data_IF_510557465813
#
_entry.id   IF_510557465813
#
_cell.length_a   1.000
_cell.length_b   1.000
_cell.length_c   1.000
_cell.angle_alpha   90.00
_cell.angle_beta   90.00
_cell.angle_gamma   90.00
#
_symmetry.space_group_name_H-M   'P 1'
#
loop_
_entity.id
_entity.type
_entity.pdbx_description
1 polymer ?
#
# COMPACT_ATOMS: atom_id res chain seq x y z
N UNK A 1 5.55 3.01 -10.01
CA UNK A 1 4.74 2.66 -11.46
C UNK A 1 3.11 3.07 -11.68
N UNK A 2 2.87 3.52 -12.91
CA UNK A 2 1.64 3.28 -12.97
C UNK A 2 1.51 2.42 -14.10
N UNK A 3 0.32 1.92 -14.01
CA UNK A 3 0.27 0.72 -15.40
C UNK A 3 -1.25 1.72 -15.80
N UNK A 4 -1.58 1.63 -16.77
CA UNK A 4 -3.00 2.05 -17.49
C UNK A 4 -2.87 1.57 -18.89
N UNK A 5 -4.71 0.99 -18.65
CA UNK A 5 -4.97 0.23 -19.85
C UNK A 5 -6.23 0.91 -20.31
N UNK A 6 -7.06 0.69 -21.43
CA UNK A 6 -8.42 0.77 -21.55
C UNK A 6 -9.46 0.97 -20.53
N UNK A 7 -9.59 0.22 -19.78
CA UNK A 7 -10.68 0.39 -18.47
C UNK A 7 -10.20 0.28 -17.15
N UNK A 8 -8.36 0.07 -17.04
CA UNK A 8 -8.25 0.20 -15.22
C UNK A 8 -6.95 0.83 -15.19
N UNK A 9 -6.40 1.49 -14.37
CA UNK A 9 -4.97 1.81 -13.63
C UNK A 9 -4.74 1.51 -12.62
N UNK A 10 -3.60 0.59 -12.60
CA UNK A 10 -2.90 0.18 -11.52
C UNK A 10 -1.94 0.82 -10.76
N UNK A 11 -1.67 1.56 -9.65
CA UNK A 11 -0.46 2.00 -9.32
C UNK A 11 0.31 0.73 -8.20
N UNK A 12 2.20 0.96 -8.71
CA UNK A 12 2.84 -0.05 -7.71
C UNK A 12 3.98 0.89 -7.66
N UNK A 13 3.55 1.12 -6.14
CA UNK A 13 4.77 1.83 -5.34
C UNK A 13 5.80 1.34 -5.63
N UNK A 14 6.39 0.05 -5.26
CA UNK A 14 7.50 -0.51 -4.66
C UNK A 14 8.20 -0.04 -3.40
N UNK A 15 9.39 -0.13 -3.54
CA UNK A 15 9.54 0.17 -1.88
C UNK A 15 9.97 1.54 -1.70
N UNK A 16 9.36 2.04 -0.89
CA UNK A 16 9.70 3.86 -0.61
C UNK A 16 8.77 4.35 0.65
N UNK A 17 9.39 5.27 1.55
CA UNK A 17 9.21 5.97 2.35
C UNK A 17 7.58 6.68 1.52
N UNK A 18 6.98 7.55 2.76
CA UNK A 18 6.46 8.40 2.47
C UNK A 18 7.51 9.75 2.16
N UNK A 19 6.65 10.57 1.25
CA UNK A 19 6.57 11.83 0.87
C UNK A 19 5.50 12.27 -0.03
N UNK A 20 5.69 13.96 -0.64
CA UNK A 20 4.52 14.31 -1.31
C UNK A 20 4.03 13.78 -2.76
N UNK A 21 5.09 12.87 -2.72
CA UNK A 21 4.78 12.06 -4.22
C UNK A 21 3.67 11.48 -4.72
N UNK A 22 2.76 10.92 -3.22
CA UNK A 22 1.74 10.37 -3.59
C UNK A 22 0.42 11.22 -3.56
N UNK A 23 0.39 12.38 -2.56
CA UNK A 23 -0.67 13.61 -3.09
C UNK A 23 -0.23 13.75 -4.76
N UNK A 24 0.83 14.05 -5.25
CA UNK A 24 1.16 14.93 -6.51
C UNK A 24 0.70 13.56 -7.68
N UNK A 25 1.01 12.64 -7.41
CA UNK A 25 0.23 11.19 -8.26
C UNK A 25 -1.19 10.85 -8.08
N UNK A 26 -1.91 11.00 -6.93
CA UNK A 26 -3.04 11.25 -6.94
C UNK A 26 -3.92 12.35 -7.94
N UNK A 27 -3.02 13.58 -7.55
CA UNK A 27 -3.47 15.00 -8.59
C UNK A 27 -3.76 14.66 -9.99
N UNK A 28 -2.58 14.20 -10.78
CA UNK A 28 -1.95 13.77 -11.92
C UNK A 28 -2.61 12.87 -12.69
N UNK A 29 -2.96 11.69 -11.77
CA UNK A 29 -3.52 10.30 -12.54
C UNK A 29 -4.86 10.02 -11.50
N UNK A 30 -5.63 10.52 -11.80
CA UNK A 30 -7.47 10.41 -11.09
C UNK A 30 -8.07 8.99 -11.76
N UNK A 31 -8.66 8.25 -10.18
CA UNK A 31 -9.33 6.98 -10.77
C UNK A 31 -8.40 5.69 -11.40
N UNK A 32 -7.57 6.04 -9.95
CA UNK A 32 -6.56 4.49 -9.15
C UNK A 32 -7.38 3.36 -9.13
N UNK A 33 -7.94 2.24 -9.72
CA UNK A 33 -8.82 1.50 -9.49
C UNK A 33 -8.07 0.74 -8.49
N UNK A 34 -6.43 0.27 -8.33
CA UNK A 34 -5.72 -0.22 -7.33
C UNK A 34 -4.16 0.09 -7.35
N UNK A 35 -4.26 0.63 -5.87
CA UNK A 35 -3.04 0.84 -5.69
C UNK A 35 -2.34 -0.48 -4.96
N UNK A 36 -1.33 -0.64 -5.20
CA UNK A 36 -0.28 -1.59 -4.78
C UNK A 36 0.95 -0.94 -3.98
N UNK A 37 0.82 -0.95 -2.20
CA UNK A 37 1.81 -0.34 -1.37
C UNK A 37 2.53 -1.08 -0.62
N UNK A 38 3.81 -0.72 -0.03
CA UNK A 38 4.39 -1.74 0.85
C UNK A 38 3.98 -1.36 2.08
N UNK A 39 4.23 -2.93 2.84
CA UNK A 39 3.49 -2.91 4.43
C UNK A 39 4.33 -3.63 4.90
N UNK A 40 6.18 -3.44 4.95
CA UNK A 40 6.88 -4.17 5.69
C UNK A 40 7.89 -3.83 5.61
N UNK A 41 8.94 -4.78 6.36
CA UNK A 41 10.54 -4.12 6.35
C UNK A 41 10.55 -2.61 6.72
N UNK A 42 9.49 -1.88 7.49
CA UNK A 42 9.73 -0.52 8.32
C UNK A 42 10.73 -0.71 9.21
N UNK A 43 11.06 0.28 9.92
CA UNK A 43 11.70 0.61 10.69
C UNK A 43 11.93 2.08 11.08
N UNK A 44 12.27 2.75 12.35
CA UNK A 44 12.45 4.32 12.33
C UNK A 44 13.86 4.60 11.16
N UNK A 45 14.92 3.49 11.41
CA UNK A 45 15.83 3.68 11.00
C UNK A 45 16.20 3.83 9.09
N UNK A 46 14.54 3.12 8.88
CA UNK A 46 14.99 3.42 7.34
C UNK A 46 13.07 3.79 7.10
N UNK A 47 12.94 4.54 7.79
CA UNK A 47 11.51 5.64 7.04
C UNK A 47 11.28 6.51 6.00
N UNK A 48 12.49 6.26 5.44
CA UNK A 48 12.70 7.39 4.06
C UNK A 48 12.76 6.22 2.76
N UNK A 49 13.03 5.09 3.13
CA UNK A 49 13.03 4.07 2.36
C UNK A 49 12.25 3.01 2.29
N UNK A 50 11.17 3.01 3.42
CA UNK A 50 10.16 2.14 3.30
C UNK A 50 8.97 3.01 4.17
N UNK A 51 7.96 2.65 3.89
CA UNK A 51 6.58 3.28 3.94
C UNK A 51 6.03 2.44 5.44
N UNK A 52 6.01 4.02 6.44
CA UNK A 52 6.02 3.40 8.06
C UNK A 52 4.61 3.16 8.20
N UNK A 53 3.85 2.41 9.15
CA UNK A 53 2.49 2.17 9.31
C UNK A 53 1.90 3.39 9.29
N UNK A 54 2.06 4.29 10.36
CA UNK A 54 1.55 5.51 10.53
C UNK A 54 1.40 6.54 9.20
N UNK A 55 2.28 6.24 8.03
CA UNK A 55 1.72 6.74 6.95
C UNK A 55 0.97 5.97 6.15
N UNK A 56 1.22 4.93 6.16
CA UNK A 56 -0.03 4.10 5.09
C UNK A 56 -1.44 4.40 4.62
N UNK A 57 -1.99 5.09 5.84
CA UNK A 57 -4.16 5.05 5.54
C UNK A 57 -3.53 6.72 4.52
N UNK A 58 -2.56 7.19 4.98
CA UNK A 58 -2.46 8.68 4.45
C UNK A 58 -2.16 8.77 2.83
N UNK A 59 -1.04 7.86 2.76
CA UNK A 59 -0.33 7.61 1.30
C UNK A 59 -1.65 7.01 0.47
N UNK A 60 -2.85 6.15 0.66
CA UNK A 60 -3.56 5.72 0.37
C UNK A 60 -4.77 6.38 -0.27
N UNK A 61 -5.36 7.44 0.87
CA UNK A 61 -5.90 8.14 0.73
C UNK A 61 -5.79 9.36 -0.49
N UNK A 62 -4.43 10.01 -0.48
CA UNK A 62 -3.83 10.77 -0.88
C UNK A 62 -3.40 10.40 -2.48
N UNK A 63 -3.36 8.74 -2.72
CA UNK A 63 -3.59 8.15 -3.93
C UNK A 63 -5.31 8.68 -5.00
N UNK A 64 -6.05 8.45 -3.78
CA UNK A 64 -7.82 8.36 -4.13
C UNK A 64 -8.02 7.12 -4.55
N UNK A 65 -7.02 6.07 -4.41
CA UNK A 65 -7.42 4.86 -5.26
C UNK A 65 -8.53 4.15 -4.77
N UNK A 66 -9.36 3.45 -5.50
CA UNK A 66 -10.66 2.55 -5.28
C UNK A 66 -10.03 1.59 -3.97
N UNK A 67 -9.10 0.85 -4.68
CA UNK A 67 -9.04 -0.26 -3.74
C UNK A 67 -7.13 -0.06 -3.05
N UNK A 68 -7.10 -0.61 -2.66
CA UNK A 68 -5.66 -1.01 -1.74
C UNK A 68 -5.20 -2.34 -1.74
N UNK A 69 -3.90 -2.66 -1.97
CA UNK A 69 -3.42 -4.08 -1.66
C UNK A 69 -1.93 -3.67 -1.28
N UNK A 70 -1.85 -4.13 -0.37
CA UNK A 70 -0.62 -4.44 0.29
C UNK A 70 0.67 -5.39 0.09
N UNK A 71 1.80 -5.36 -0.40
CA UNK A 71 3.03 -6.28 -0.68
C UNK A 71 3.98 -5.92 0.49
N UNK A 72 5.18 -7.36 0.45
CA UNK A 72 6.34 -6.89 0.93
C UNK A 72 6.50 -6.93 2.45
N UNK A 73 5.72 -8.44 2.87
CA UNK A 73 5.29 -8.80 4.09
C UNK A 73 5.26 -10.38 4.01
N UNK A 74 4.66 -10.61 5.11
CA UNK A 74 4.09 -12.27 5.28
C UNK A 74 5.06 -13.46 4.65
N UNK A 75 6.34 -13.00 4.21
CA UNK A 75 7.02 -14.42 4.10
C UNK A 75 8.79 -14.33 5.33
N UNK A 76 9.08 -12.82 4.86
CA UNK A 76 10.32 -12.53 6.25
C UNK A 76 10.16 -11.55 7.12
N UNK A 77 10.45 -11.35 7.64
CA UNK A 77 10.90 -10.13 8.83
C UNK A 77 12.33 -10.02 8.82
N UNK A 78 12.74 -9.26 7.82
CA UNK A 78 13.80 -8.08 7.88
C UNK A 78 14.17 -7.45 9.00
N UNK A 79 13.38 -6.37 8.94
CA UNK A 79 13.05 -5.37 9.70
C UNK A 79 12.86 -5.90 11.21
N UNK A 80 12.69 -5.48 12.09
CA UNK A 80 12.14 -6.02 13.95
C UNK A 80 10.98 -5.60 14.32
N UNK A 81 9.78 -5.63 13.16
CA UNK A 81 8.43 -5.62 13.59
C UNK A 81 8.44 -7.43 13.45
N UNK A 82 7.20 -7.77 14.43
CA UNK A 82 6.86 -9.03 13.89
C UNK A 82 6.08 -9.26 12.77
N UNK A 83 6.18 -10.33 12.38
CA UNK A 83 6.03 -11.03 11.47
C UNK A 83 4.66 -10.87 10.65
N UNK A 84 3.39 -11.02 11.45
CA UNK A 84 2.20 -10.90 11.28
C UNK A 84 1.84 -9.52 11.42
N UNK A 85 2.60 -8.55 12.17
CA UNK A 85 2.04 -7.00 12.25
C UNK A 85 1.65 -6.32 10.86
N UNK A 86 2.20 -6.63 9.49
CA UNK A 86 1.60 -6.17 8.44
C UNK A 86 0.04 -6.65 8.06
N UNK A 87 -0.21 -8.21 8.53
CA UNK A 87 -1.76 -7.95 8.23
C UNK A 87 -2.34 -7.73 9.30
N UNK A 88 -1.95 -7.11 10.55
CA UNK A 88 -2.76 -6.50 11.33
C UNK A 88 -3.37 -4.79 10.76
N UNK A 89 -1.88 -4.27 10.57
CA UNK A 89 -2.03 -3.22 9.63
C UNK A 89 -2.91 -2.81 8.90
N UNK A 90 -3.41 -4.00 7.89
CA UNK A 90 -4.31 -3.64 7.08
C UNK A 90 -5.64 -4.04 7.66
N UNK A 91 -5.72 -4.65 8.70
CA UNK A 91 -6.91 -4.99 9.11
C UNK A 91 -7.45 -3.53 9.72
N UNK A 92 -6.50 -2.64 10.66
CA UNK A 92 -6.44 -1.38 10.66
C UNK A 92 -7.16 -0.61 9.99
N UNK A 93 -6.21 -0.32 8.96
CA UNK A 93 -6.86 0.27 7.45
C UNK A 93 -8.01 0.12 7.03
N UNK A 94 -8.58 -1.03 7.09
CA UNK A 94 -10.08 -1.30 6.39
C UNK A 94 -11.10 -1.03 7.37
N UNK A 95 -10.71 -1.31 8.82
CA UNK A 95 -11.57 -0.71 10.10
C UNK A 95 -11.52 0.79 11.03
N UNK A 96 -10.68 0.63 10.58
CA UNK A 96 -10.50 2.45 11.39
C UNK A 96 -10.58 3.91 9.81
N UNK A 97 -10.02 3.29 9.27
CA UNK A 97 -9.67 4.40 7.95
C UNK A 97 -10.59 3.95 7.14
N UNK A 98 -11.48 3.34 7.04
CA UNK A 98 -12.51 2.88 5.99
C UNK A 98 -11.61 2.90 4.31
N UNK A 99 -10.93 2.64 4.66
CA UNK A 99 -10.04 2.07 3.05
C UNK A 99 -10.70 0.66 2.30
N UNK A 100 -11.22 0.14 1.51
CA UNK A 100 -10.91 -1.05 0.27
C UNK A 100 -9.96 -1.57 0.35
N UNK A 101 -9.39 -2.63 1.11
CA UNK A 101 -8.36 -3.41 1.82
C UNK A 101 -8.77 -4.21 0.53
N UNK A 102 -7.93 -4.89 0.36
CA UNK A 102 -7.81 -6.32 -0.70
C UNK A 102 -6.55 -6.84 -0.02
N UNK A 103 -6.45 -8.39 0.78
CA UNK A 103 -6.43 -9.03 1.57
C UNK A 103 -6.40 -10.41 1.10
N UNK A 104 -5.56 -10.80 -0.04
CA UNK A 104 -5.34 -11.91 -0.76
C UNK A 104 -5.04 -13.23 0.29
N UNK A 105 -5.07 -14.36 0.20
CA UNK A 105 -4.39 -15.77 0.31
C UNK A 105 -3.29 -15.72 -0.89
N UNK A 106 -2.40 -16.30 -0.04
CA UNK A 106 -1.10 -16.50 -1.34
C UNK A 106 -1.26 -17.50 -2.48
N UNK A 107 -1.14 -17.19 -3.51
CA UNK A 107 -1.71 -17.88 -4.42
C UNK A 107 -3.04 -17.55 -5.01
N UNK A 108 -4.13 -17.05 -4.30
CA UNK A 108 -4.96 -16.69 -4.37
C UNK A 108 -5.55 -15.58 -5.69
N UNK A 109 -6.22 -15.92 -6.63
CA UNK A 109 -6.51 -15.53 -7.91
C UNK A 109 -7.56 -14.12 -7.45
N UNK A 110 -6.87 -12.69 -7.40
CA UNK A 110 -8.25 -11.91 -7.27
C UNK A 110 -8.60 -11.02 -8.52
N UNK A 111 -10.08 -10.85 -8.62
CA UNK A 111 -9.84 -9.96 -9.80
C UNK A 111 -10.00 -8.35 -9.61
N UNK A 112 -9.19 -7.90 -11.04
CA UNK A 112 -8.58 -6.65 -10.86
C UNK A 112 -10.06 -5.76 -11.22
#
# INVERSE_FOLDING_TARGET
>A
FLIETPSQKIYIAGDGGYDSHFEEIGKCFPDIDLAILENGQYNEGWKYIHLMPSNMAKAAKELKAKRVMTVHHSKYALAKHPWDEPLANERKMQEQDSLNMVIPEIGEVMPL
#
